data_IF_389197068996
#
_entry.id   IF_389197068996
#
_cell.length_a   1.000
_cell.length_b   1.000
_cell.length_c   1.000
_cell.angle_alpha   90.00
_cell.angle_beta   90.00
_cell.angle_gamma   90.00
#
_symmetry.space_group_name_H-M   'P 1'
#
loop_
_entity.id
_entity.type
_entity.pdbx_description
1 polymer ?
#
# COMPACT_ATOMS: atom_id res chain seq x y z
N UNK A 1 22.13 -44.67 -18.39
CA UNK A 1 21.08 -44.30 -18.36
C UNK A 1 21.05 -43.07 -17.06
N UNK A 2 21.02 -42.11 -17.05
CA UNK A 2 20.72 -41.69 -16.05
C UNK A 2 19.22 -41.06 -15.71
N UNK A 3 18.56 -41.47 -15.12
CA UNK A 3 17.13 -41.20 -14.59
C UNK A 3 16.78 -39.55 -14.08
N UNK A 4 16.41 -38.95 -15.07
CA UNK A 4 15.95 -37.59 -14.75
C UNK A 4 14.88 -37.81 -13.92
N UNK A 5 15.12 -37.80 -12.86
CA UNK A 5 14.14 -37.38 -11.18
C UNK A 5 13.84 -35.71 -11.28
N UNK A 6 12.53 -35.74 -12.12
CA UNK A 6 12.39 -34.07 -11.64
C UNK A 6 12.32 -33.87 -10.48
N UNK A 7 12.92 -32.68 -10.20
CA UNK A 7 12.52 -32.05 -8.79
C UNK A 7 11.21 -31.63 -8.90
N UNK A 8 10.50 -32.68 -7.55
CA UNK A 8 9.06 -32.20 -7.83
C UNK A 8 9.35 -30.47 -6.82
N UNK A 9 9.29 -29.65 -8.25
CA UNK A 9 8.63 -28.38 -6.94
C UNK A 9 7.76 -28.21 -6.23
N UNK A 10 8.11 -28.31 -4.98
CA UNK A 10 7.56 -28.19 -3.91
C UNK A 10 6.62 -26.88 -4.02
N UNK A 11 5.38 -26.23 -3.76
CA UNK A 11 4.44 -26.04 -4.11
C UNK A 11 5.16 -24.35 -3.35
N UNK A 12 4.78 -23.21 -4.62
CA UNK A 12 4.72 -22.03 -3.89
C UNK A 12 4.07 -21.57 -2.86
N UNK A 13 4.34 -21.01 -1.78
CA UNK A 13 3.50 -20.62 -0.86
C UNK A 13 2.65 -19.00 -1.00
N UNK A 14 1.92 -18.54 -0.43
CA UNK A 14 1.46 -17.31 -0.49
C UNK A 14 2.19 -16.28 0.04
N UNK A 15 2.67 -16.40 1.44
CA UNK A 15 3.03 -15.75 2.08
C UNK A 15 4.46 -15.87 2.47
N UNK A 16 5.46 -16.98 1.30
CA UNK A 16 6.74 -16.96 1.44
C UNK A 16 6.92 -16.30 0.14
N UNK A 17 6.36 -15.97 -0.62
CA UNK A 17 6.63 -14.96 -1.97
C UNK A 17 6.08 -13.98 -1.95
N UNK A 18 5.18 -13.38 -0.75
CA UNK A 18 4.89 -12.17 -0.24
C UNK A 18 6.21 -11.50 0.34
N UNK A 19 6.92 -12.40 1.38
CA UNK A 19 8.14 -11.91 2.00
C UNK A 19 9.34 -12.02 1.05
N UNK A 20 9.50 -12.88 0.23
CA UNK A 20 10.67 -12.44 -0.90
C UNK A 20 10.50 -11.28 -1.21
N UNK A 21 8.73 -10.73 -2.05
CA UNK A 21 8.73 -9.94 -2.70
C UNK A 21 9.34 -8.28 -2.03
N UNK A 22 8.69 -8.40 -0.43
CA UNK A 22 8.42 -7.49 0.31
C UNK A 22 10.24 -7.41 0.60
N UNK A 23 11.00 -8.48 0.83
CA UNK A 23 12.32 -8.02 0.93
C UNK A 23 13.03 -7.05 0.32
N UNK A 24 12.75 -7.57 -1.32
CA UNK A 24 13.56 -7.14 -2.30
C UNK A 24 13.07 -5.47 -2.20
N UNK A 25 11.80 -5.42 -1.73
CA UNK A 25 11.34 -4.12 -1.98
C UNK A 25 11.47 -2.96 -0.65
N UNK A 26 12.33 -3.79 -0.02
CA UNK A 26 12.89 -2.87 1.44
C UNK A 26 14.29 -2.99 1.09
N UNK A 27 14.83 -3.65 0.39
CA UNK A 27 16.44 -3.65 -0.37
C UNK A 27 16.37 -2.11 -1.38
N UNK A 28 15.11 -1.74 -1.70
CA UNK A 28 15.16 -0.45 -2.27
C UNK A 28 14.52 0.58 -2.27
N UNK A 29 14.12 0.59 -0.72
CA UNK A 29 13.58 1.57 -0.14
C UNK A 29 14.55 2.87 -0.08
N UNK A 30 14.45 3.63 -0.42
CA UNK A 30 15.06 5.31 -0.62
C UNK A 30 15.61 5.76 -2.40
N UNK A 31 15.43 4.25 -2.84
CA UNK A 31 16.24 4.33 -4.19
C UNK A 31 14.91 3.94 -5.35
N UNK A 32 13.94 3.60 -5.18
CA UNK A 32 12.97 2.77 -6.32
C UNK A 32 11.67 3.03 -5.35
N UNK A 33 11.81 3.04 -4.11
CA UNK A 33 10.74 2.52 -3.36
C UNK A 33 10.78 3.97 -1.84
N UNK A 34 9.39 4.70 -1.35
CA UNK A 34 9.52 4.97 -0.87
C UNK A 34 8.76 4.29 0.19
N UNK A 35 9.08 4.57 1.80
CA UNK A 35 8.79 3.84 2.61
C UNK A 35 7.32 2.97 3.07
N UNK A 36 6.29 4.51 2.81
CA UNK A 36 4.90 4.14 3.19
C UNK A 36 4.25 3.26 1.45
N UNK A 37 5.19 2.96 1.00
CA UNK A 37 4.89 1.77 0.05
C UNK A 37 5.36 0.17 0.64
N UNK A 38 6.21 0.12 0.80
CA UNK A 38 6.88 -0.96 1.34
C UNK A 38 5.93 -1.36 2.89
N UNK A 39 5.63 -0.63 3.97
CA UNK A 39 5.00 -0.74 4.74
C UNK A 39 3.46 -1.42 4.05
N UNK A 40 2.59 -0.90 3.01
CA UNK A 40 1.75 -1.30 2.61
C UNK A 40 1.30 -2.91 1.96
N UNK A 41 2.65 -3.30 1.67
CA UNK A 41 3.05 -4.73 1.13
C UNK A 41 2.89 -5.37 2.26
N UNK A 42 3.90 -5.06 3.70
CA UNK A 42 3.87 -5.80 4.70
C UNK A 42 2.84 -5.83 4.78
N UNK A 43 1.82 -5.05 5.38
CA UNK A 43 0.56 -4.87 5.86
C UNK A 43 -0.31 -6.10 5.26
N UNK A 44 -0.31 -6.00 4.40
CA UNK A 44 -1.00 -6.65 3.41
C UNK A 44 -1.08 -8.66 3.51
N UNK A 45 0.77 -8.61 3.52
CA UNK A 45 0.87 -9.97 4.30
C UNK A 45 0.59 -10.38 5.57
N UNK A 46 0.53 -9.21 5.96
CA UNK A 46 0.37 -9.47 7.41
C UNK A 46 -1.23 -10.13 7.70
N UNK A 47 -2.25 -9.16 7.39
CA UNK A 47 -3.54 -9.26 7.45
C UNK A 47 -3.96 -10.92 6.44
N UNK A 48 -3.35 -11.21 5.27
CA UNK A 48 -3.56 -12.22 4.65
C UNK A 48 -3.32 -13.48 5.66
N UNK A 49 -1.99 -13.39 6.55
CA UNK A 49 -1.57 -14.28 6.93
C UNK A 49 -2.47 -14.20 8.69
N UNK A 50 -2.92 -13.49 8.86
CA UNK A 50 -4.05 -13.47 9.89
C UNK A 50 -5.47 -14.00 9.46
N UNK A 51 -6.27 -13.93 8.42
CA UNK A 51 -7.40 -14.64 8.03
C UNK A 51 -6.69 -15.87 7.57
N UNK A 52 -5.64 -16.24 7.04
CA UNK A 52 -5.49 -17.38 7.42
C UNK A 52 -5.01 -18.42 8.65
N UNK A 53 -4.63 -17.62 9.55
CA UNK A 53 -4.65 -18.63 10.85
C UNK A 53 -6.21 -18.66 11.51
N UNK A 54 -7.13 -17.44 11.34
CA UNK A 54 -8.51 -17.34 12.04
C UNK A 54 -9.24 -18.21 11.09
N UNK A 55 -9.25 -18.31 9.60
CA UNK A 55 -10.20 -18.50 9.35
C UNK A 55 -9.88 -20.23 8.79
N UNK A 56 -8.61 -20.37 8.39
CA UNK A 56 -8.36 -21.93 7.55
C UNK A 56 -7.31 -22.57 8.76
N UNK A 57 -6.72 -21.91 9.55
CA UNK A 57 -5.91 -22.87 10.95
C UNK A 57 -4.57 -23.07 10.12
N UNK A 58 -4.16 -22.38 9.17
CA UNK A 58 -3.22 -22.38 7.98
C UNK A 58 -2.30 -21.38 8.21
N UNK A 59 -0.60 -21.72 8.48
CA UNK A 59 0.16 -20.84 8.75
C UNK A 59 0.53 -20.22 6.96
N UNK A 60 0.16 -21.14 6.06
CA UNK A 60 0.65 -20.69 4.45
C UNK A 60 -0.39 -20.95 3.68
N UNK A 61 -0.36 -21.13 2.47
CA UNK A 61 -1.42 -21.50 1.43
C UNK A 61 -0.64 -21.38 0.43
N UNK A 62 -0.85 -22.74 -0.62
CA UNK A 62 0.01 -22.77 -2.16
C UNK A 62 -0.86 -21.84 -2.86
N UNK A 63 0.07 -21.02 -3.52
CA UNK A 63 -0.49 -20.04 -4.90
C UNK A 63 -1.45 -20.72 -5.77
N UNK A 64 -1.73 -21.90 -5.74
CA UNK A 64 -2.58 -22.50 -6.70
C UNK A 64 -3.90 -22.69 -6.29
N UNK A 65 -3.75 -23.01 -5.11
CA UNK A 65 -5.45 -22.98 -4.17
C UNK A 65 -6.15 -21.71 -4.17
N UNK A 66 -5.33 -20.92 -4.55
CA UNK A 66 -6.20 -19.04 -4.23
C UNK A 66 -7.03 -19.20 -5.52
N UNK A 67 -8.17 -18.81 -4.85
CA UNK A 67 -9.15 -18.98 -5.64
C UNK A 67 -10.36 -17.58 -5.64
N UNK A 68 -11.31 -17.55 -6.53
CA UNK A 68 -12.30 -16.28 -6.30
C UNK A 68 -12.09 -16.20 -4.73
N UNK A 69 -13.31 -16.87 -4.36
CA UNK A 69 -13.72 -17.00 -3.17
C UNK A 69 -12.74 -16.75 -1.41
N UNK A 70 -10.98 -17.48 -1.81
CA UNK A 70 -10.44 -16.77 -1.03
C UNK A 70 -10.45 -15.41 -0.97
N UNK A 71 -10.21 -14.83 -2.15
CA UNK A 71 -9.84 -13.15 -2.55
C UNK A 71 -11.35 -12.57 -1.38
N UNK A 72 -12.46 -13.31 -1.62
CA UNK A 72 -13.57 -12.33 -1.69
C UNK A 72 -13.60 -12.61 -0.16
N UNK A 73 -13.35 -13.20 0.70
CA UNK A 73 -13.17 -13.61 1.93
C UNK A 73 -11.63 -12.88 2.52
N UNK A 74 -10.81 -12.72 1.69
CA UNK A 74 -9.42 -11.39 1.75
C UNK A 74 -10.13 -10.26 2.33
N UNK A 75 -11.34 -9.52 1.36
CA UNK A 75 -11.95 -8.56 0.81
C UNK A 75 -12.73 -8.50 2.34
N UNK A 76 -13.48 -9.26 2.49
CA UNK A 76 -14.48 -9.17 3.76
C UNK A 76 -14.15 -8.78 5.09
N UNK A 77 -13.26 -9.79 5.35
CA UNK A 77 -12.24 -10.18 6.32
C UNK A 77 -11.45 -8.36 6.89
N UNK A 78 -10.68 -7.56 5.45
CA UNK A 78 -10.20 -6.28 6.02
C UNK A 78 -11.42 -5.03 6.19
N UNK A 79 -12.43 -5.43 5.66
CA UNK A 79 -13.57 -4.25 5.94
C UNK A 79 -14.21 -4.88 7.35
N UNK A 80 -14.16 -5.75 7.73
CA UNK A 80 -14.48 -6.10 9.23
C UNK A 80 -13.83 -6.39 10.34
N UNK A 81 -13.24 -6.84 10.14
CA UNK A 81 -12.05 -6.98 11.32
C UNK A 81 -10.85 -5.92 11.08
N UNK A 82 -10.65 -5.50 10.00
CA UNK A 82 -9.33 -4.55 10.30
C UNK A 82 -10.22 -3.06 10.16
N UNK A 83 -11.71 -2.72 10.02
CA UNK A 83 -12.78 -1.72 10.23
C UNK A 83 -11.85 -0.76 8.83
N UNK A 84 -11.44 -1.20 8.12
CA UNK A 84 -10.83 -0.78 6.55
C UNK A 84 -11.82 -0.01 5.60
N UNK A 85 -11.38 1.44 5.21
CA UNK A 85 -12.68 1.76 4.56
C UNK A 85 -12.05 1.32 3.16
N UNK A 86 -13.42 1.40 2.11
CA UNK A 86 -13.57 1.49 0.96
C UNK A 86 -12.06 1.29 -0.24
N UNK A 87 -11.80 2.65 0.07
CA UNK A 87 -10.57 2.71 -0.74
C UNK A 87 -9.28 2.44 0.21
N UNK A 88 -8.91 1.79 1.07
CA UNK A 88 -7.96 1.40 1.70
C UNK A 88 -8.48 -0.17 1.46
N UNK A 89 -8.98 -1.17 1.51
CA UNK A 89 -9.62 -2.31 1.05
C UNK A 89 -8.75 -2.22 -0.41
N UNK A 90 -9.46 -1.38 -1.23
CA UNK A 90 -8.76 -1.50 -2.59
C UNK A 90 -7.67 -1.88 -2.87
N UNK A 91 -6.61 -0.56 -1.89
CA UNK A 91 -5.35 -0.91 -1.83
C UNK A 91 -4.93 -1.74 -1.53
N UNK A 92 -5.18 -2.52 -0.47
CA UNK A 92 -5.04 -4.25 0.15
C UNK A 92 -4.87 -5.36 -1.10
N UNK A 93 -5.94 -5.16 -1.62
CA UNK A 93 -6.60 -6.13 -2.89
C UNK A 93 -5.59 -5.63 -4.17
N UNK A 94 -5.29 -4.44 -4.75
CA UNK A 94 -4.16 -4.15 -5.74
C UNK A 94 -2.88 -4.92 -5.49
N UNK A 95 -2.36 -4.74 -4.03
CA UNK A 95 -1.14 -5.14 -3.47
C UNK A 95 -1.45 -6.56 -3.82
N UNK A 96 -2.22 -7.37 -3.26
CA UNK A 96 -2.58 -8.91 -3.39
C UNK A 96 -2.16 -9.19 -4.87
N UNK A 97 -3.35 -8.81 -5.88
CA UNK A 97 -3.49 -8.86 -7.35
C UNK A 97 -1.66 -8.84 -8.05
N UNK A 98 -1.32 -8.46 -7.68
CA UNK A 98 0.03 -7.91 -8.15
C UNK A 98 0.92 -9.00 -7.91
N UNK A 99 0.88 -9.93 -6.79
CA UNK A 99 1.62 -10.87 -6.27
C UNK A 99 1.31 -12.03 -6.81
N UNK A 100 -0.24 -11.95 -7.11
CA UNK A 100 -0.73 -12.82 -8.50
C UNK A 100 -0.24 -13.31 -9.55
N UNK A 101 -0.37 -11.57 -9.64
CA UNK A 101 0.37 -11.16 -11.38
C UNK A 101 1.77 -11.51 -11.61
N UNK A 102 2.74 -11.58 -10.49
CA UNK A 102 4.39 -12.07 -10.98
C UNK A 102 4.01 -13.98 -10.54
N UNK A 103 3.26 -14.47 -9.92
CA UNK A 103 3.15 -15.78 -10.00
C UNK A 103 2.46 -16.18 -11.07
N UNK A 104 1.68 -15.32 -12.04
CA UNK A 104 0.74 -15.82 -13.18
C UNK A 104 2.65 -15.90 -14.31
N UNK A 105 3.49 -14.62 -14.14
CA UNK A 105 4.11 -14.19 -15.24
C UNK A 105 5.44 -15.42 -15.02
N UNK A 106 6.05 -15.84 -13.77
CA UNK A 106 6.65 -17.01 -13.67
C UNK A 106 6.05 -18.10 -13.66
N UNK A 107 5.13 -18.67 -14.20
CA UNK A 107 4.62 -19.86 -14.53
C UNK A 107 4.20 -20.69 -13.15
N UNK A 108 4.12 -20.51 -11.57
CA UNK A 108 4.04 -20.96 -10.77
C UNK A 108 2.28 -20.72 -10.71
N UNK A 109 1.66 -20.48 -11.02
CA UNK A 109 0.23 -20.47 -11.45
C UNK A 109 -0.53 -20.54 -12.91
N UNK A 110 -1.60 -21.55 -13.14
CA UNK A 110 -2.39 -20.85 -14.50
C UNK A 110 -3.41 -20.38 -14.19
N UNK A 111 -4.03 -20.01 -13.07
CA UNK A 111 -5.15 -19.64 -12.88
C UNK A 111 -5.65 -18.33 -12.99
N UNK A 112 -5.61 -17.26 -13.30
CA UNK A 112 -6.36 -15.55 -13.08
C UNK A 112 -7.73 -15.82 -11.98
N UNK A 113 -6.92 -15.68 -10.41
CA UNK A 113 -8.36 -15.37 -9.52
C UNK A 113 -9.08 -14.39 -9.34
N UNK A 114 -8.27 -13.19 -9.73
CA UNK A 114 -8.58 -11.46 -9.89
C UNK A 114 -9.58 -11.43 -10.92
N UNK A 115 -9.63 -12.35 -12.01
CA UNK A 115 -9.96 -12.06 -13.74
C UNK A 115 -11.48 -11.26 -13.40
N UNK A 116 -12.29 -11.78 -12.81
CA UNK A 116 -13.93 -10.59 -12.82
C UNK A 116 -13.83 -9.73 -11.51
N UNK A 117 -12.50 -9.10 -10.79
CA UNK A 117 -12.45 -8.43 -9.71
C UNK A 117 -12.51 -7.42 -9.93
N UNK A 118 -13.33 -6.29 -10.13
CA UNK A 118 -13.48 -5.30 -10.38
C UNK A 118 -13.48 -4.53 -9.07
N UNK A 119 -12.58 -3.37 -9.29
CA UNK A 119 -12.07 -2.77 -7.95
C UNK A 119 -12.92 -1.21 -7.78
N UNK A 120 -14.13 -0.93 -7.21
CA UNK A 120 -15.13 0.06 -6.87
C UNK A 120 -14.31 1.27 -5.80
N UNK A 121 -13.86 2.22 -6.30
CA UNK A 121 -13.61 3.12 -5.49
C UNK A 121 -14.37 4.07 -5.36
N UNK A 122 -14.46 4.62 -4.18
CA UNK A 122 -15.36 5.78 -3.97
C UNK A 122 -14.51 6.73 -4.23
N UNK A 123 -15.05 7.81 -4.53
CA UNK A 123 -14.78 9.55 -4.73
C UNK A 123 -14.11 10.17 -3.31
N UNK A 124 -13.39 10.44 -2.94
CA UNK A 124 -13.26 11.33 -2.01
C UNK A 124 -13.31 13.07 -1.98
N UNK A 125 -14.43 13.58 -1.63
CA UNK A 125 -14.79 14.75 -1.38
C UNK A 125 -13.77 15.09 -0.30
N UNK A 126 -12.69 15.77 -0.89
CA UNK A 126 -11.88 16.66 0.21
C UNK A 126 -12.48 18.22 0.28
N UNK A 127 -12.88 18.65 1.31
CA UNK A 127 -12.78 19.84 1.58
C UNK A 127 -11.77 21.06 1.10
N UNK A 128 -11.57 22.03 0.74
CA UNK A 128 -10.67 22.74 0.45
C UNK A 128 -10.96 24.36 1.08
N UNK A 129 -10.40 25.07 1.54
CA UNK A 129 -10.53 26.39 2.18
C UNK A 129 -11.17 26.92 1.03
N UNK A 130 -11.88 28.15 1.63
CA UNK A 130 -12.44 29.34 0.48
C UNK A 130 -11.23 30.71 0.90
N UNK A 131 -11.17 32.02 -0.33
CA UNK A 131 -10.30 32.76 -0.32
C UNK A 131 -10.74 33.20 1.29
N UNK A 132 -12.13 33.65 1.69
CA UNK A 132 -12.04 33.95 3.20
C UNK A 132 -11.75 33.10 3.88
N UNK A 133 -11.51 31.67 3.82
CA UNK A 133 -11.10 31.11 5.77
C UNK A 133 -9.86 31.31 5.29
N UNK A 134 -9.00 31.07 4.18
CA UNK A 134 -7.68 31.24 3.91
C UNK A 134 -6.69 32.78 4.20
N UNK A 135 -7.77 33.65 3.65
CA UNK A 135 -7.40 35.04 4.58
C UNK A 135 -7.64 35.44 6.34
N UNK A 136 -8.78 34.52 7.05
CA UNK A 136 -8.90 34.26 7.84
C UNK A 136 -7.57 34.06 8.90
N UNK A 137 -7.36 32.61 8.16
CA UNK A 137 -6.32 32.01 8.66
C UNK A 137 -5.09 32.56 8.82
N UNK A 138 -4.61 33.21 7.72
CA UNK A 138 -3.11 34.23 7.51
C UNK A 138 -3.41 35.07 8.48
N UNK A 139 -4.13 36.21 9.26
CA UNK A 139 -4.56 36.85 9.97
C UNK A 139 -4.26 36.26 11.44
N UNK A 140 -4.83 34.66 11.13
CA UNK A 140 -4.49 34.51 12.97
C UNK A 140 -3.48 34.12 13.75
N UNK A 141 -3.09 34.98 14.52
CA UNK A 141 -2.35 35.07 15.99
C UNK A 141 -2.36 33.53 16.00
N UNK A 142 -1.33 33.12 16.54
CA UNK A 142 -1.07 31.47 16.94
C UNK A 142 -0.19 32.04 18.67
N UNK A 143 -0.97 31.70 19.76
CA UNK A 143 0.05 31.52 21.26
C UNK A 143 1.44 30.23 21.02
N UNK A 144 1.01 29.49 20.22
CA UNK A 144 2.19 28.22 20.02
C UNK A 144 2.90 28.56 18.92
N UNK A 145 4.54 29.18 18.98
CA UNK A 145 5.43 29.52 18.10
C UNK A 145 5.28 28.45 16.72
N UNK A 146 5.08 27.03 17.02
CA UNK A 146 4.99 25.96 16.01
C UNK A 146 3.81 25.89 15.64
N UNK A 147 2.94 26.51 15.78
CA UNK A 147 1.30 26.19 14.79
C UNK A 147 1.76 27.64 13.82
N UNK A 148 2.36 28.86 14.96
CA UNK A 148 2.12 29.94 13.47
C UNK A 148 3.14 29.55 12.36
N UNK A 149 4.43 28.90 12.58
CA UNK A 149 5.07 28.28 11.26
C UNK A 149 4.43 27.35 10.81
N UNK A 150 3.46 26.37 11.12
CA UNK A 150 2.61 25.44 10.32
C UNK A 150 1.69 26.13 9.19
N UNK A 151 1.13 27.24 10.04
CA UNK A 151 -0.18 28.40 8.85
C UNK A 151 0.84 28.82 8.23
N UNK A 152 1.98 29.62 8.08
CA UNK A 152 2.77 30.43 7.31
C UNK A 152 2.81 29.61 6.11
N UNK A 153 4.04 28.65 6.28
CA UNK A 153 4.49 27.24 5.63
C UNK A 153 2.99 26.64 4.51
N UNK A 154 1.51 26.50 5.53
CA UNK A 154 0.25 26.04 4.98
C UNK A 154 -0.18 27.05 3.51
N UNK A 155 0.08 28.65 4.23
CA UNK A 155 -0.84 29.63 3.94
C UNK A 155 0.83 29.83 2.35
N UNK A 156 1.59 29.97 2.44
CA UNK A 156 2.80 30.13 1.12
C UNK A 156 2.73 29.13 0.54
N UNK A 157 2.33 28.02 0.32
CA UNK A 157 2.24 26.37 -0.32
C UNK A 157 0.58 26.86 -0.79
N UNK A 158 -0.41 27.32 -0.25
CA UNK A 158 -1.54 27.42 -0.87
C UNK A 158 -1.75 28.56 -1.82
N UNK A 159 -0.96 29.74 -1.41
CA UNK A 159 -0.98 30.88 -2.56
C UNK A 159 -0.12 30.54 -3.45
N UNK A 160 1.07 29.99 -3.45
CA UNK A 160 1.95 29.99 -4.48
C UNK A 160 1.62 28.15 -5.47
N UNK A 161 0.77 27.59 -4.68
CA UNK A 161 0.72 26.19 -5.70
C UNK A 161 1.78 24.96 -5.62
N UNK A 162 2.69 25.56 -4.41
CA UNK A 162 4.00 24.69 -3.93
C UNK A 162 3.70 23.73 -3.79
N UNK A 163 3.86 22.66 -3.58
CA UNK A 163 3.58 20.86 -2.54
C UNK A 163 4.78 21.25 -1.71
N UNK A 164 4.10 20.82 -0.27
CA UNK A 164 5.47 21.30 0.77
C UNK A 164 7.06 20.34 0.58
N UNK A 165 6.54 19.32 0.14
CA UNK A 165 8.00 18.75 -0.44
C UNK A 165 8.97 19.81 -0.83
N UNK A 166 8.32 20.28 -2.17
CA UNK A 166 9.35 21.25 -3.03
C UNK A 166 9.85 22.40 -2.03
N UNK A 167 9.22 23.24 -0.88
CA UNK A 167 9.72 23.63 -0.01
C UNK A 167 10.93 23.38 0.63
N UNK A 168 10.76 22.04 1.14
CA UNK A 168 12.06 21.06 1.74
C UNK A 168 13.16 21.07 1.34
N UNK A 169 12.91 20.72 0.22
CA UNK A 169 14.36 20.40 -1.08
C UNK A 169 14.83 22.06 -1.36
N UNK A 170 13.96 23.21 -1.02
CA UNK A 170 14.54 24.67 -1.53
C UNK A 170 15.38 24.58 -0.21
N UNK A 171 15.93 24.21 0.68
CA UNK A 171 15.77 25.00 2.03
C UNK A 171 16.79 24.13 1.78
N UNK A 172 17.09 23.13 1.91
CA UNK A 172 18.46 22.30 1.85
C UNK A 172 19.38 22.93 1.36
N UNK A 173 18.89 23.34 -0.18
CA UNK A 173 19.91 23.80 -1.20
C UNK A 173 20.34 25.27 -0.59
N UNK A 174 19.83 26.04 0.17
CA UNK A 174 20.21 27.43 0.64
C UNK A 174 21.08 26.94 2.14
N UNK A 175 21.46 25.83 3.06
CA UNK A 175 22.38 25.98 3.38
C UNK A 175 23.57 24.74 3.00
N UNK A 176 23.92 24.71 2.06
CA UNK A 176 24.72 24.29 1.38
C UNK A 176 25.74 25.55 0.57
N UNK A 177 25.50 27.15 0.56
CA UNK A 177 25.97 27.83 0.12
C UNK A 177 26.69 28.38 1.27
#
# INVERSE_FOLDING_TARGET
>A
RQRYYGERDSPKMLLEVFQEHNRKYRELMGKDYVAGTVLRYERTAKYLGELLQKEYRMNDIPLKEINHEFIARFEHYVKTEKSCAQNATVKYLKNFKKIIKMALVNKWITDVPFLEIHFKQTKTNRAFLTEEELNILLKKEFTIPRLQTVRDIFVFCALTGLAFTCLLYTSDAADDL
#
